data_IF_375889197965
#
_entry.id   IF_375889197965
#
_cell.length_a   1.000
_cell.length_b   1.000
_cell.length_c   1.000
_cell.angle_alpha   90.00
_cell.angle_beta   90.00
_cell.angle_gamma   90.00
#
_symmetry.space_group_name_H-M   'P 1'
#
loop_
_entity.id
_entity.type
_entity.pdbx_description
1 polymer ?
#
# COMPACT_ATOMS: atom_id res chain seq x y z
N UNK A 1 11.75 -4.47 12.32
CA UNK A 1 10.58 -4.24 10.95
C UNK A 1 11.52 -5.10 9.93
N UNK A 2 12.76 -4.88 9.48
CA UNK A 2 13.73 -5.45 8.46
C UNK A 2 14.17 -7.28 9.03
N UNK A 3 14.45 -7.25 9.89
CA UNK A 3 14.35 -8.78 10.60
C UNK A 3 13.10 -9.74 10.47
N UNK A 4 12.03 -9.18 10.94
CA UNK A 4 10.94 -9.64 10.80
C UNK A 4 10.75 -10.17 11.67
N UNK A 5 11.70 -10.37 13.35
CA UNK A 5 11.34 -10.90 14.67
C UNK A 5 9.91 -10.81 15.28
N UNK A 6 9.42 -11.59 15.91
CA UNK A 6 8.24 -11.72 16.46
C UNK A 6 8.86 -10.79 18.09
N UNK A 7 7.47 -10.57 18.57
CA UNK A 7 7.73 -9.10 19.56
C UNK A 7 8.43 -9.96 20.61
N UNK A 8 8.32 -10.97 21.28
CA UNK A 8 8.48 -11.88 22.33
C UNK A 8 10.37 -12.01 21.77
N UNK A 9 10.60 -11.73 20.83
CA UNK A 9 12.03 -12.11 20.47
C UNK A 9 13.00 -10.39 20.29
N UNK A 10 11.79 -8.93 20.99
CA UNK A 10 13.05 -8.06 20.61
C UNK A 10 14.36 -8.31 21.15
N UNK A 11 14.96 -7.69 21.18
CA UNK A 11 16.46 -7.82 21.81
C UNK A 11 16.52 -7.16 23.32
N UNK A 12 17.47 -7.25 23.94
CA UNK A 12 17.19 -7.11 25.61
C UNK A 12 17.47 -5.37 26.08
N UNK A 13 18.25 -4.69 24.43
CA UNK A 13 18.58 -3.56 24.52
C UNK A 13 17.40 -2.18 24.47
N UNK A 14 16.46 -2.93 23.75
CA UNK A 14 14.95 -2.38 24.00
C UNK A 14 14.25 -2.27 25.32
N UNK A 15 13.31 -1.51 25.34
CA UNK A 15 11.98 -1.97 26.17
C UNK A 15 11.46 -3.22 26.14
N UNK A 16 10.96 -3.73 27.33
CA UNK A 16 10.39 -5.13 27.56
C UNK A 16 9.02 -4.78 26.15
N UNK A 17 9.24 -5.91 25.43
CA UNK A 17 8.47 -6.15 24.45
C UNK A 17 6.75 -5.59 24.71
N UNK A 18 6.26 -5.88 26.00
CA UNK A 18 4.45 -5.68 26.13
C UNK A 18 4.71 -4.18 25.94
N UNK A 19 5.53 -3.66 26.44
CA UNK A 19 5.54 -1.86 26.23
C UNK A 19 5.43 -1.62 25.20
N UNK A 20 6.77 -2.16 24.30
CA UNK A 20 6.72 -1.65 22.90
C UNK A 20 5.42 -2.07 21.89
N UNK A 21 4.69 -3.19 21.94
CA UNK A 21 3.77 -3.77 21.26
C UNK A 21 2.83 -2.99 22.02
N UNK A 22 2.27 -2.46 22.90
CA UNK A 22 1.47 -1.47 23.93
C UNK A 22 1.34 0.06 23.32
N UNK A 23 2.18 0.33 22.47
CA UNK A 23 2.65 1.36 22.30
C UNK A 23 2.02 0.94 20.67
N UNK A 24 2.78 0.27 19.93
CA UNK A 24 2.62 0.10 18.28
C UNK A 24 0.76 -0.19 18.21
N UNK A 25 -0.32 -0.80 19.13
CA UNK A 25 -1.14 -1.18 18.83
C UNK A 25 -1.83 0.01 19.63
N UNK A 26 -1.87 1.05 20.41
CA UNK A 26 -2.31 2.28 20.76
C UNK A 26 -2.35 2.91 19.66
N UNK A 27 -0.85 3.60 19.17
CA UNK A 27 -0.84 4.19 17.87
C UNK A 27 -1.03 3.84 16.34
N UNK A 28 -1.69 2.75 16.38
CA UNK A 28 -2.37 2.09 15.26
C UNK A 28 -3.98 2.78 15.46
N UNK A 29 -4.53 2.69 16.89
CA UNK A 29 -6.17 2.56 17.27
C UNK A 29 -6.40 3.75 17.11
N UNK A 30 -5.78 4.94 17.65
CA UNK A 30 -5.78 6.42 17.37
C UNK A 30 -5.04 7.10 15.85
N UNK A 31 -4.69 6.42 15.20
CA UNK A 31 -4.47 6.61 13.99
C UNK A 31 -2.89 7.38 13.87
N UNK A 32 -2.01 7.00 15.17
CA UNK A 32 -1.06 7.81 15.02
C UNK A 32 0.23 7.34 13.93
N UNK A 33 0.25 6.65 13.47
CA UNK A 33 1.04 5.48 12.67
C UNK A 33 0.90 6.20 11.50
N UNK A 34 -0.77 6.80 11.10
CA UNK A 34 -0.93 6.91 9.83
C UNK A 34 -0.64 9.07 10.04
N UNK A 35 -0.89 9.29 11.16
CA UNK A 35 -0.41 11.04 11.01
C UNK A 35 1.26 11.24 10.48
N UNK A 36 1.86 10.33 11.11
CA UNK A 36 3.11 10.05 11.06
C UNK A 36 3.63 9.98 9.60
N UNK A 37 3.18 8.97 9.02
CA UNK A 37 3.17 8.93 7.61
C UNK A 37 2.83 9.79 6.87
N UNK A 38 1.77 10.39 6.99
CA UNK A 38 1.22 11.09 6.00
C UNK A 38 1.98 12.75 6.18
N UNK A 39 2.68 13.00 7.12
CA UNK A 39 3.52 14.18 7.30
C UNK A 39 4.77 13.79 6.83
N UNK A 40 5.44 12.59 6.91
CA UNK A 40 6.90 12.40 6.14
C UNK A 40 6.64 12.08 4.80
N UNK A 41 5.69 11.52 4.44
CA UNK A 41 5.10 11.97 2.93
C UNK A 41 5.05 13.17 2.25
N UNK A 42 4.70 14.30 2.92
CA UNK A 42 4.52 15.47 2.11
C UNK A 42 6.22 15.98 2.87
N UNK A 43 6.83 16.06 3.43
CA UNK A 43 7.86 16.61 3.67
C UNK A 43 8.80 15.80 2.69
N UNK A 44 9.01 14.41 2.41
CA UNK A 44 9.89 13.85 1.61
C UNK A 44 9.74 14.79 -0.03
N UNK A 45 8.10 14.55 -0.20
CA UNK A 45 7.69 15.74 -1.51
C UNK A 45 8.31 16.95 -1.52
N UNK A 46 7.99 17.55 -0.94
CA UNK A 46 8.84 18.90 -0.61
C UNK A 46 10.17 19.05 -1.02
N UNK A 47 10.36 17.82 -0.16
CA UNK A 47 12.32 18.17 -0.41
C UNK A 47 12.79 17.55 -2.03
N UNK A 48 11.78 16.85 -2.22
CA UNK A 48 12.10 16.58 -3.91
C UNK A 48 11.01 17.22 -4.88
N UNK A 49 11.15 18.39 -4.47
CA UNK A 49 10.67 19.98 -5.01
C UNK A 49 9.48 19.53 -5.62
N UNK A 50 8.53 19.36 -4.85
CA UNK A 50 7.34 18.53 -5.36
C UNK A 50 6.01 19.09 -4.21
N UNK A 51 4.59 19.43 -5.14
CA UNK A 51 3.74 19.62 -4.22
C UNK A 51 3.55 18.88 -2.97
N UNK A 52 3.20 19.17 -1.82
CA UNK A 52 3.20 18.71 -0.92
C UNK A 52 1.80 17.25 -1.22
N UNK A 53 0.83 17.91 -1.80
CA UNK A 53 -0.65 16.70 -2.84
C UNK A 53 0.03 16.66 -3.83
N UNK A 54 -0.12 15.18 -4.24
CA UNK A 54 -0.20 14.57 -5.33
C UNK A 54 -0.79 15.11 -6.12
N UNK A 55 -0.96 15.37 -8.02
CA UNK A 55 -1.63 15.70 -8.63
C UNK A 55 -2.61 14.20 -9.29
N UNK A 56 -1.78 12.84 -9.19
CA UNK A 56 -1.50 12.05 -9.72
C UNK A 56 -1.40 10.45 -8.84
N UNK A 57 -1.91 9.49 -8.85
CA UNK A 57 -1.31 8.24 -8.00
C UNK A 57 -1.70 7.53 -9.09
N UNK A 58 -0.82 6.09 -8.28
CA UNK A 58 -0.84 4.51 -9.27
C UNK A 58 -1.79 3.58 -8.17
N UNK A 59 -2.13 3.37 -9.05
CA UNK A 59 -3.23 1.78 -7.75
C UNK A 59 -2.44 -0.04 -8.42
N UNK A 60 -1.93 -0.38 -7.61
CA UNK A 60 -1.52 -1.67 -7.78
C UNK A 60 -1.96 -2.50 -7.22
N UNK A 61 -1.53 -4.04 -6.83
CA UNK A 61 -2.10 -5.02 -5.93
C UNK A 61 -0.97 -6.41 -6.18
N UNK A 62 -1.06 -6.67 -4.83
CA UNK A 62 0.16 -7.61 -4.13
C UNK A 62 -0.60 -8.71 -3.66
N UNK A 63 -0.61 -9.72 -4.09
CA UNK A 63 -1.15 -11.06 -3.44
C UNK A 63 -0.25 -11.99 -2.63
N UNK A 64 -0.01 -11.92 -1.51
CA UNK A 64 1.05 -12.29 -0.40
C UNK A 64 0.23 -14.01 0.12
N UNK A 65 1.41 -14.53 0.81
CA UNK A 65 0.70 -16.14 1.38
C UNK A 65 1.01 -15.68 3.15
N UNK A 66 -0.13 -16.18 3.35
CA UNK A 66 -0.49 -16.18 4.70
C UNK A 66 0.41 -17.04 5.43
N UNK A 67 0.57 -17.00 7.14
CA UNK A 67 1.55 -17.81 7.92
C UNK A 67 0.02 -18.74 8.10
N UNK A 68 0.69 -19.63 8.71
CA UNK A 68 -0.11 -20.86 9.63
C UNK A 68 -0.70 -20.54 10.93
N UNK A 69 -2.18 -20.25 11.50
CA UNK A 69 -2.52 -19.68 12.29
C UNK A 69 -3.18 -18.10 11.84
N UNK A 70 -3.20 -17.59 10.78
CA UNK A 70 -3.97 -16.53 9.74
C UNK A 70 -4.87 -17.06 9.40
N UNK A 71 -6.38 -16.67 9.96
CA UNK A 71 -7.53 -17.17 8.79
C UNK A 71 -8.63 -15.54 8.60
N UNK A 72 -8.43 -15.01 9.38
CA UNK A 72 -9.33 -13.11 9.02
C UNK A 72 -8.68 -12.86 7.72
N UNK A 73 -9.50 -12.39 6.83
CA UNK A 73 -8.99 -11.74 5.61
C UNK A 73 -8.81 -12.54 4.64
N UNK A 74 -8.77 -14.32 4.42
CA UNK A 74 -7.69 -15.24 3.83
C UNK A 74 -8.45 -15.79 2.64
N UNK A 75 -8.08 -15.53 1.69
CA UNK A 75 -8.82 -16.00 0.47
C UNK A 75 -7.48 -16.97 -0.78
N UNK A 76 -8.17 -17.48 -1.41
CA UNK A 76 -6.97 -17.70 -3.46
C UNK A 76 -7.37 -16.84 -4.07
N UNK A 77 -5.92 -16.47 -4.51
CA UNK A 77 -5.76 -15.65 -5.68
C UNK A 77 -5.53 -16.88 -6.67
N UNK A 78 -6.47 -16.87 -7.83
CA UNK A 78 -6.35 -17.96 -8.79
C UNK A 78 -5.75 -18.02 -9.87
N UNK A 79 -5.05 -16.37 -10.29
CA UNK A 79 -4.44 -15.85 -11.15
C UNK A 79 -2.49 -16.02 -10.97
N UNK A 80 -3.03 -15.54 -9.21
CA UNK A 80 -1.30 -15.69 -9.12
C UNK A 80 -1.01 -17.16 -8.09
N UNK A 81 -1.68 -17.99 -8.01
CA UNK A 81 -1.89 -19.30 -7.56
C UNK A 81 -1.72 -19.08 -5.88
N UNK A 82 -1.80 -18.48 -5.04
CA UNK A 82 -1.36 -17.58 -3.71
C UNK A 82 -2.61 -17.88 -2.97
N UNK A 83 -2.42 -18.75 -1.78
CA UNK A 83 -3.30 -18.60 -0.43
C UNK A 83 -3.00 -17.78 0.44
N UNK A 84 -4.07 -16.90 0.74
CA UNK A 84 -3.36 -15.42 1.48
C UNK A 84 -4.42 -14.30 1.14
N UNK A 85 -3.52 -13.03 1.74
CA UNK A 85 -4.02 -11.90 1.13
C UNK A 85 -3.77 -10.85 0.57
N UNK A 86 -4.75 -9.96 -0.03
CA UNK A 86 -4.04 -9.17 -0.96
C UNK A 86 -3.76 -7.58 -0.42
N UNK A 87 -2.64 -6.61 -1.17
CA UNK A 87 -2.71 -5.73 -0.68
C UNK A 87 -3.13 -4.54 -1.60
N UNK A 88 -3.95 -3.89 -1.35
CA UNK A 88 -4.12 -2.48 -2.54
C UNK A 88 -3.13 -1.89 -2.38
N UNK A 89 -2.58 -1.07 -2.73
CA UNK A 89 -1.80 -0.15 -2.59
C UNK A 89 -1.99 1.29 -3.65
N UNK A 90 -2.35 2.64 -3.25
CA UNK A 90 -2.21 3.37 -4.04
C UNK A 90 -1.21 4.22 -3.39
N UNK A 91 -0.24 4.52 -4.75
CA UNK A 91 0.88 5.38 -4.45
C UNK A 91 0.61 6.50 -5.41
N UNK A 92 1.96 7.56 -4.92
CA UNK A 92 2.10 8.96 -5.48
C UNK A 92 3.18 8.80 -6.64
N UNK A 93 3.34 9.41 -7.58
CA UNK A 93 4.28 9.70 -8.42
C UNK A 93 5.95 9.60 -8.10
N UNK A 94 6.31 9.84 -6.62
CA UNK A 94 7.46 9.07 -6.21
C UNK A 94 7.23 7.62 -5.62
N UNK A 95 6.55 7.04 -5.74
CA UNK A 95 6.33 5.60 -5.09
C UNK A 95 6.24 5.55 -3.86
N UNK A 96 5.85 6.74 -3.22
CA UNK A 96 4.96 6.96 -1.73
C UNK A 96 3.39 6.27 -1.68
N UNK A 97 3.36 5.55 -0.30
CA UNK A 97 1.80 4.75 0.03
C UNK A 97 1.41 6.42 -0.16
N UNK A 98 -0.25 6.23 -0.18
CA UNK A 98 -1.07 6.95 -0.07
C UNK A 98 -1.86 6.73 1.02
N UNK A 99 -2.54 5.35 0.27
CA UNK A 99 -3.49 4.61 1.46
C UNK A 99 -3.24 2.87 1.22
N UNK A 100 -3.30 2.06 1.68
CA UNK A 100 -3.14 0.44 1.73
C UNK A 100 -4.75 0.35 2.15
N UNK A 101 -5.02 -1.08 1.54
CA UNK A 101 -6.03 -2.16 1.59
C UNK A 101 -5.76 -3.33 1.95
N UNK A 102 -6.12 -4.13 2.86
CA UNK A 102 -5.40 -5.52 3.04
C UNK A 102 -6.80 -6.26 3.14
N UNK A 103 -7.17 -7.40 2.28
CA UNK A 103 -8.61 -7.89 2.09
C UNK A 103 -7.61 -9.56 1.66
N UNK A 104 -9.21 -10.69 1.68
CA UNK A 104 -8.37 -11.71 1.03
C UNK A 104 -8.10 -11.48 -0.43
N UNK A 105 -6.60 -12.44 -0.66
CA UNK A 105 -6.21 -12.70 -1.98
C UNK A 105 -7.43 -12.79 -2.97
N UNK A 106 -9.06 -13.30 -2.66
CA UNK A 106 -9.78 -13.46 -3.89
C UNK A 106 -10.49 -12.50 -4.57
N UNK A 107 -10.25 -11.55 -3.11
CA UNK A 107 -11.24 -10.04 -3.82
C UNK A 107 -9.93 -9.27 -5.29
N UNK A 108 -11.77 -9.58 -6.25
CA UNK A 108 -10.94 -8.41 -7.22
C UNK A 108 -10.06 -7.33 -7.43
N UNK A 109 -9.77 -6.91 -8.44
CA UNK A 109 -9.22 -6.22 -8.41
C UNK A 109 -10.00 -4.36 -8.72
N UNK A 110 -11.18 -4.78 -9.51
CA UNK A 110 -11.83 -3.37 -9.22
C UNK A 110 -12.82 -2.65 -7.88
N UNK A 111 -12.96 -4.45 -7.21
CA UNK A 111 -13.43 -4.18 -6.12
C UNK A 111 -12.73 -3.97 -4.81
N UNK A 112 -11.52 -4.36 -4.80
CA UNK A 112 -10.11 -3.88 -3.66
C UNK A 112 -9.87 -2.22 -4.39
N UNK A 113 -9.82 -1.79 -5.80
CA UNK A 113 -9.64 -0.89 -6.27
C UNK A 113 -10.70 0.49 -5.86
N UNK A 114 -11.63 0.19 -5.69
CA UNK A 114 -13.26 0.94 -4.78
C UNK A 114 -13.00 1.26 -3.83
N UNK A 115 -12.45 0.41 -2.80
CA UNK A 115 -12.34 0.27 -1.22
C UNK A 115 -11.11 0.95 -1.11
N UNK A 116 -9.80 0.55 -1.34
CA UNK A 116 -8.79 1.27 -1.33
C UNK A 116 -8.74 3.10 -1.54
N UNK A 117 -9.69 3.38 -2.84
CA UNK A 117 -10.02 4.87 -3.17
C UNK A 117 -10.98 5.53 -2.02
N UNK A 118 -12.09 4.50 -1.24
CA UNK A 118 -12.98 5.19 -0.20
C UNK A 118 -11.89 5.59 0.74
N UNK A 119 -10.87 5.20 1.02
CA UNK A 119 -10.06 5.40 2.06
C UNK A 119 -9.14 6.81 1.42
N UNK A 120 -8.68 6.49 -0.16
CA UNK A 120 -7.75 7.85 -0.31
C UNK A 120 -8.78 9.36 -0.15
N UNK A 121 -9.89 9.51 -0.71
CA UNK A 121 -10.82 10.65 -0.65
C UNK A 121 -10.81 10.99 0.42
N UNK A 122 -10.89 10.53 1.37
CA UNK A 122 -11.13 11.28 2.70
C UNK A 122 -9.94 12.06 3.42
N UNK A 123 -8.85 11.76 2.74
CA UNK A 123 -7.52 12.48 2.91
C UNK A 123 -7.86 14.39 2.65
N UNK A 124 -8.75 14.51 1.78
CA UNK A 124 -9.21 16.14 1.68
C UNK A 124 -7.79 17.03 1.10
N UNK A 125 -7.29 18.02 1.79
CA UNK A 125 -6.08 18.47 1.33
C UNK A 125 -4.93 18.24 0.69
N UNK A 126 -4.42 16.69 1.51
CA UNK A 126 -3.41 15.65 1.07
C UNK A 126 -3.54 15.16 0.26
N UNK A 127 -4.74 14.96 -0.59
CA UNK A 127 -4.76 14.77 -2.55
C UNK A 127 -6.05 15.84 -3.06
N UNK A 128 -6.06 17.17 -2.71
CA UNK A 128 -7.03 17.98 -3.08
C UNK A 128 -6.48 18.15 -4.99
N UNK A 129 -5.30 17.99 -5.50
CA UNK A 129 -4.90 18.35 -6.67
C UNK A 129 -4.82 17.02 -7.39
N UNK A 130 -5.67 15.65 -6.98
CA UNK A 130 -5.37 14.26 -7.23
C UNK A 130 -6.48 14.49 -8.46
N UNK A 131 -5.90 14.16 -10.03
CA UNK A 131 -7.48 14.01 -10.62
C UNK A 131 -7.25 12.80 -11.75
N UNK A 132 -5.89 12.39 -11.81
CA UNK A 132 -5.59 10.88 -12.44
C UNK A 132 -5.55 9.75 -11.66
N UNK A 133 -5.33 8.63 -11.84
CA UNK A 133 -5.04 7.49 -11.54
C UNK A 133 -5.23 6.44 -12.20
N UNK A 134 -3.75 5.96 -12.22
CA UNK A 134 -3.01 4.81 -13.46
C UNK A 134 -3.24 3.63 -12.95
N UNK A 135 -3.53 2.61 -13.40
CA UNK A 135 -4.18 1.15 -13.02
C UNK A 135 -3.71 0.23 -14.33
N UNK A 136 -3.37 -0.74 -13.60
CA UNK A 136 -3.01 -1.80 -14.97
C UNK A 136 -4.60 -2.31 -15.23
N UNK A 137 -4.53 -3.29 -16.41
CA UNK A 137 -5.12 -3.78 -17.09
C UNK A 137 -6.56 -4.93 -16.39
N UNK A 138 -6.07 -5.32 -14.90
CA UNK A 138 -6.73 -6.14 -13.92
C UNK A 138 -7.46 -5.34 -13.13
N UNK A 139 -7.71 -3.36 -13.15
CA UNK A 139 -8.71 -2.66 -13.25
C UNK A 139 -9.33 -2.27 -14.19
N UNK A 140 -9.23 -2.84 -15.42
CA UNK A 140 -10.40 -2.47 -16.26
C UNK A 140 -11.43 -2.60 -16.63
N UNK A 141 -12.16 -1.80 -16.94
CA UNK A 141 -14.02 -2.03 -16.77
C UNK A 141 -14.74 -0.63 -16.71
N UNK A 142 -15.73 -0.82 -17.19
CA UNK A 142 -16.65 0.75 -17.49
C UNK A 142 -17.02 0.57 -16.12
N UNK A 143 -17.32 -0.46 -15.14
CA UNK A 143 -18.32 0.33 -13.96
C UNK A 143 -17.47 0.57 -12.84
N UNK A 144 -15.95 0.24 -13.07
CA UNK A 144 -15.10 0.74 -12.64
C UNK A 144 -14.62 2.32 -12.68
N UNK A 145 -14.20 2.33 -13.57
CA UNK A 145 -14.03 3.75 -13.95
C UNK A 145 -15.12 5.19 -13.95
N UNK A 146 -16.56 4.47 -14.07
CA UNK A 146 -17.42 5.04 -14.10
C UNK A 146 -18.16 5.33 -12.01
N UNK A 147 -17.68 4.05 -11.49
CA UNK A 147 -17.82 4.88 -9.97
C UNK A 147 -16.64 5.78 -9.58
N UNK A 148 -15.17 5.37 -10.36
CA UNK A 148 -14.16 6.66 -9.80
C UNK A 148 -14.88 7.79 -10.22
N UNK A 149 -15.04 8.19 -11.58
CA UNK A 149 -15.63 9.62 -11.85
C UNK A 149 -16.82 9.76 -11.34
N UNK A 150 -17.96 9.30 -10.52
CA UNK A 150 -19.07 9.36 -9.91
C UNK A 150 -18.80 9.60 -8.73
N UNK A 151 -17.48 8.77 -7.89
CA UNK A 151 -17.69 8.80 -6.37
C UNK A 151 -16.54 10.19 -6.60
N UNK A 152 -14.91 9.66 -6.93
CA UNK A 152 -14.00 10.53 -6.42
C UNK A 152 -14.02 11.76 -7.11
N UNK A 153 -14.62 12.01 -8.48
CA UNK A 153 -14.27 13.07 -9.40
C UNK A 153 -12.87 12.91 -9.84
N UNK A 154 -12.37 11.56 -10.14
CA UNK A 154 -10.95 11.66 -10.68
C UNK A 154 -10.96 10.57 -12.19
N UNK A 155 -10.07 11.06 -12.85
CA UNK A 155 -9.90 10.20 -14.17
C UNK A 155 -9.28 8.70 -13.96
N UNK A 156 -9.74 7.43 -14.54
CA UNK A 156 -8.79 6.26 -14.61
C UNK A 156 -8.26 6.06 -16.03
N UNK A 157 -6.80 6.25 -15.98
CA UNK A 157 -5.79 5.96 -17.09
C UNK A 157 -5.42 4.48 -17.10
N UNK A 158 -5.98 3.70 -17.67
CA UNK A 158 -5.76 2.37 -18.08
C UNK A 158 -4.25 2.16 -18.84
N UNK A 159 -2.76 1.14 -18.50
CA UNK A 159 -1.69 1.23 -18.84
C UNK A 159 -1.93 0.09 -19.19
N UNK A 160 -2.11 -1.06 -20.65
CA UNK A 160 -2.37 -2.24 -20.64
C UNK A 160 -0.81 -2.49 -21.43
N UNK A 161 -0.50 -3.45 -21.29
CA UNK A 161 0.98 -4.19 -21.99
C UNK A 161 0.65 -4.57 -23.51
N UNK A 162 1.47 -3.87 -24.37
CA UNK A 162 1.39 -4.03 -25.81
C UNK A 162 1.59 -5.57 -26.18
N UNK A 163 0.53 -6.02 -26.92
CA UNK A 163 0.16 -7.71 -27.04
C UNK A 163 1.08 -8.45 -27.62
N UNK A 164 2.02 -7.61 -28.15
CA UNK A 164 2.94 -8.33 -29.44
C UNK A 164 4.33 -7.89 -28.75
N UNK A 165 5.09 -7.91 -27.31
CA UNK A 165 6.31 -7.67 -27.28
C UNK A 165 6.20 -8.89 -26.08
N UNK A 166 7.15 -9.84 -26.07
CA UNK A 166 7.94 -10.91 -25.34
C UNK A 166 9.00 -10.29 -24.07
N UNK A 167 8.96 -9.47 -24.52
CA UNK A 167 10.57 -8.66 -23.89
C UNK A 167 9.84 -7.36 -23.26
N UNK A 168 10.66 -7.08 -21.88
CA UNK A 168 10.46 -5.89 -20.65
C UNK A 168 10.24 -4.65 -21.41
N UNK A 169 9.03 -4.33 -21.49
CA UNK A 169 8.44 -3.04 -21.80
C UNK A 169 8.60 -1.93 -20.55
N UNK A 170 9.06 -0.51 -20.40
CA UNK A 170 8.72 0.70 -19.51
C UNK A 170 7.20 1.07 -20.31
N UNK A 171 6.13 0.27 -18.82
CA UNK A 171 5.01 1.03 -18.94
C UNK A 171 4.83 2.33 -18.04
N UNK A 172 4.66 3.54 -18.82
CA UNK A 172 4.25 4.51 -18.53
C UNK A 172 3.49 4.40 -16.81
N UNK A 173 4.29 5.23 -16.00
CA UNK A 173 3.63 5.60 -14.33
C UNK A 173 3.57 4.04 -13.86
N UNK A 174 3.40 2.73 -14.38
CA UNK A 174 3.48 1.42 -13.92
C UNK A 174 5.14 1.06 -13.11
N UNK A 175 6.16 1.70 -13.57
CA UNK A 175 6.91 1.51 -12.73
C UNK A 175 7.68 1.74 -11.51
N UNK A 176 6.73 3.37 -11.16
CA UNK A 176 6.94 3.84 -10.15
C UNK A 176 6.00 3.03 -8.67
N UNK A 177 5.19 2.12 -8.92
CA UNK A 177 4.88 1.28 -7.64
C UNK A 177 5.62 -0.02 -7.55
N UNK A 178 6.22 -0.28 -9.05
CA UNK A 178 7.01 -1.65 -8.69
C UNK A 178 8.05 -1.55 -7.67
N UNK A 179 9.16 -0.68 -7.55
CA UNK A 179 10.05 -0.18 -6.52
C UNK A 179 9.31 -0.45 -5.37
N UNK A 180 8.13 0.35 -5.08
CA UNK A 180 7.47 0.46 -4.03
C UNK A 180 7.10 -1.45 -3.52
N UNK A 181 6.72 -2.21 -4.01
CA UNK A 181 6.58 -3.58 -4.10
C UNK A 181 8.09 -4.14 -3.14
N UNK A 182 8.44 -3.94 -4.55
CA UNK A 182 9.92 -4.37 -3.77
C UNK A 182 10.66 -3.83 -2.94
N UNK A 183 10.60 -2.76 -1.91
CA UNK A 183 10.42 -1.74 -0.80
C UNK A 183 10.08 -2.65 0.60
N UNK A 184 8.63 -2.58 0.07
CA UNK A 184 7.86 -3.51 1.33
C UNK A 184 8.32 -4.96 1.50
N UNK A 185 8.85 -5.81 0.25
CA UNK A 185 8.96 -6.98 0.02
C UNK A 185 10.70 -7.19 0.74
N UNK A 186 11.63 -6.28 0.90
CA UNK A 186 12.80 -6.00 1.68
C UNK A 186 12.37 -5.79 3.16
N UNK A 187 11.19 -5.93 3.66
CA UNK A 187 10.83 -6.04 5.34
C UNK A 187 10.39 -7.40 5.73
N UNK A 188 11.44 -8.50 6.06
CA UNK A 188 11.12 -9.20 6.39
C UNK A 188 9.79 -10.19 6.93
N UNK A 189 8.85 -8.77 7.77
CA UNK A 189 8.07 -8.94 8.39
C UNK A 189 6.80 -9.00 7.30
N UNK A 190 6.90 -8.23 6.21
CA UNK A 190 6.11 -7.99 4.71
C UNK A 190 6.15 -9.12 3.63
N UNK A 191 7.14 -10.02 3.74
CA UNK A 191 7.78 -11.13 2.86
C UNK A 191 6.22 -12.10 2.66
N UNK A 192 5.43 -12.23 3.93
CA UNK A 192 4.39 -12.93 4.18
C UNK A 192 4.15 -12.44 4.86
N UNK A 193 2.55 -12.42 5.13
CA UNK A 193 1.57 -12.51 6.25
C UNK A 193 1.65 -12.58 7.44
N UNK A 194 2.10 -12.17 8.61
CA UNK A 194 1.75 -12.68 9.51
C UNK A 194 1.10 -12.16 10.59
N UNK A 195 0.19 -11.58 10.15
CA UNK A 195 -0.46 -10.46 11.09
C UNK A 195 -1.81 -11.41 11.16
N UNK A 196 -2.65 -11.79 12.43
CA UNK A 196 -3.79 -11.80 12.53
C UNK A 196 -5.28 -10.82 11.65
N UNK A 197 -4.57 -9.83 12.36
CA UNK A 197 -5.62 -8.32 12.08
C UNK A 197 -5.35 -8.45 10.69
N UNK A 198 -6.12 -7.80 9.04
CA UNK A 198 -5.52 -7.14 8.33
C UNK A 198 -5.23 -5.15 8.73
N UNK A 199 -5.78 -4.84 9.43
CA UNK A 199 -5.46 -3.42 9.72
C UNK A 199 -4.01 -3.38 10.76
N UNK A 200 -3.27 -5.08 11.04
CA UNK A 200 -2.19 -4.74 11.41
C UNK A 200 -1.00 -4.68 10.32
N UNK A 201 -1.47 -5.69 9.60
CA UNK A 201 -0.62 -5.82 8.07
C UNK A 201 -0.77 -4.23 7.52
N UNK A 202 -1.50 -4.03 7.55
CA UNK A 202 -1.63 -2.22 6.88
C UNK A 202 -1.14 -1.28 7.77
N UNK A 203 -0.69 -1.63 8.76
CA UNK A 203 0.31 -0.81 9.92
C UNK A 203 1.54 -0.76 9.73
N UNK A 204 1.82 -2.19 9.31
CA UNK A 204 3.51 -2.85 9.54
C UNK A 204 3.52 -1.81 8.10
N UNK A 205 3.03 -1.90 6.69
CA UNK A 205 2.87 -1.30 5.51
C UNK A 205 3.42 -0.03 6.02
N UNK A 206 2.54 0.81 6.37
CA UNK A 206 3.04 2.43 7.10
C UNK A 206 4.52 2.29 7.38
N UNK A 207 4.37 2.12 8.61
CA UNK A 207 5.89 2.04 9.53
C UNK A 207 6.98 1.41 8.17
N UNK A 208 7.07 0.58 7.31
CA UNK A 208 7.92 0.45 6.58
C UNK A 208 8.13 1.47 5.51
N UNK A 209 6.70 2.11 5.06
CA UNK A 209 7.37 3.65 4.09
C UNK A 209 7.77 4.21 5.24
N UNK A 210 7.46 4.93 6.58
CA UNK A 210 7.75 5.89 7.24
C UNK A 210 9.56 5.35 7.97
N UNK A 211 9.93 4.10 7.66
CA UNK A 211 11.42 4.06 7.51
C UNK A 211 11.99 4.30 6.31
N UNK A 212 11.59 4.43 4.75
CA UNK A 212 11.97 4.39 3.82
C UNK A 212 12.40 6.00 3.81
N UNK A 213 10.80 6.87 4.20
CA UNK A 213 10.69 8.10 3.88
C UNK A 213 12.18 9.13 4.93
N UNK A 214 11.98 8.81 5.88
CA UNK A 214 13.20 9.39 7.03
C UNK A 214 14.30 9.05 6.48
N UNK A 215 14.42 7.73 5.59
CA UNK A 215 16.40 7.89 5.12
C UNK A 215 16.19 8.17 3.85
N UNK A 216 15.03 9.02 3.58
CA UNK A 216 14.90 10.09 2.57
C UNK A 216 15.02 11.38 2.76
N UNK A 217 15.13 11.62 4.19
CA UNK A 217 14.86 12.94 4.80
C UNK A 217 16.42 13.07 5.27
N UNK A 218 17.47 11.97 5.73
CA UNK A 218 18.72 12.20 6.44
C UNK A 218 19.70 12.23 4.89
#
# INVERSE_FOLDING_TARGET
MVEGIRWRSLPGDFLAWQTVYTYFRNWRKDGTWLKIHDNLREWVRIEQQRYPSPSEAIIDSQSVKSAAGVYEEVGFDGGKLIQGRKRFLTVNTLGLVLRVLVTAASVGEPEGGKRVLKRVKPMGKGVSPLTLIWVDGGFDGEPFMEWVMNFCRWIIQVVLRPEQTRSFVLLKKRWVVEPTLGWLMGCGRLVRDYELLPETSETFIYIAMIRIMVRRLA
#
